data_IF_961333106069
#
_entry.id   IF_961333106069
#
_cell.length_a   1.000
_cell.length_b   1.000
_cell.length_c   1.000
_cell.angle_alpha   90.00
_cell.angle_beta   90.00
_cell.angle_gamma   90.00
#
_symmetry.space_group_name_H-M   'P 1'
#
loop_
_entity.id
_entity.type
_entity.pdbx_description
1 polymer ?
#
# COMPACT_ATOMS: atom_id res chain seq x y z
N UNK A 1 2.43 -17.42 -13.37
CA UNK A 1 2.20 -16.09 -12.74
C UNK A 1 1.46 -16.10 -11.58
N UNK A 2 2.14 -15.58 -11.02
CA UNK A 2 1.47 -15.85 -9.25
C UNK A 2 0.15 -15.37 -9.20
N UNK A 3 -0.11 -15.86 -8.04
CA UNK A 3 -1.95 -15.54 -7.96
C UNK A 3 -1.89 -15.62 -6.24
N UNK A 4 -2.49 -14.76 -5.70
CA UNK A 4 -3.33 -14.15 -4.66
C UNK A 4 -4.61 -14.62 -4.29
N UNK A 5 -5.38 -15.82 -3.52
CA UNK A 5 -6.62 -16.26 -3.67
C UNK A 5 -7.34 -15.25 -2.23
N UNK A 6 -8.21 -14.19 -2.51
CA UNK A 6 -8.39 -13.88 -1.45
C UNK A 6 -10.57 -13.86 -1.49
N UNK A 7 -10.73 -14.36 -0.61
CA UNK A 7 -12.03 -14.20 -0.59
C UNK A 7 -13.02 -13.60 -0.24
N UNK A 8 -14.19 -12.95 -0.66
CA UNK A 8 -14.86 -11.60 -0.30
C UNK A 8 -16.22 -12.25 -0.18
N UNK A 9 -16.53 -11.55 1.19
CA UNK A 9 -18.54 -11.95 1.08
C UNK A 9 -19.27 -10.80 0.15
N UNK A 10 -20.22 -11.29 -0.06
CA UNK A 10 -21.32 -10.28 -1.07
C UNK A 10 -21.13 -9.14 -0.61
N UNK A 11 -21.08 -8.79 0.43
CA UNK A 11 -21.49 -7.15 0.90
C UNK A 11 -19.88 -6.45 0.03
N UNK A 12 -18.56 -7.49 0.17
CA UNK A 12 -17.64 -6.41 -0.28
C UNK A 12 -17.38 -6.51 -1.59
N UNK A 13 -18.08 -7.58 -1.85
CA UNK A 13 -17.95 -8.02 -3.42
C UNK A 13 -18.73 -6.76 -3.89
N UNK A 14 -20.49 -6.26 -3.76
CA UNK A 14 -21.19 -5.23 -4.55
C UNK A 14 -20.00 -3.26 -3.79
N UNK A 15 -19.85 -3.97 -2.76
CA UNK A 15 -18.66 -2.29 -2.77
C UNK A 15 -17.74 -2.48 -3.84
N UNK A 16 -16.74 -3.25 -3.99
CA UNK A 16 -15.63 -3.79 -5.04
C UNK A 16 -16.35 -3.38 -6.58
N UNK A 17 -17.28 -4.20 -6.37
CA UNK A 17 -18.21 -3.78 -8.03
C UNK A 17 -18.69 -3.01 -8.69
N UNK A 18 -19.14 -1.92 -7.28
CA UNK A 18 -19.65 -0.15 -7.31
C UNK A 18 -18.04 0.57 -7.49
N UNK A 19 -17.25 0.17 -6.72
CA UNK A 19 -16.00 1.44 -6.82
C UNK A 19 -15.40 0.92 -8.44
N UNK A 20 -15.12 -0.15 -9.21
CA UNK A 20 -14.85 -0.65 -10.36
C UNK A 20 -15.40 0.06 -11.45
N UNK A 21 -16.84 -0.33 -11.16
CA UNK A 21 -17.75 0.66 -12.20
C UNK A 21 -17.37 1.94 -11.86
N UNK A 22 -17.63 2.88 -11.17
CA UNK A 22 -17.02 3.95 -10.72
C UNK A 22 -15.86 4.84 -11.72
N UNK A 23 -14.69 4.15 -11.35
CA UNK A 23 -13.73 4.25 -12.37
C UNK A 23 -13.64 3.19 -13.51
N UNK A 24 -14.35 2.97 -14.14
CA UNK A 24 -14.63 2.22 -15.62
C UNK A 24 -13.04 1.05 -15.73
N UNK A 25 -13.20 0.72 -14.87
CA UNK A 25 -11.81 -0.34 -14.58
C UNK A 25 -12.88 -1.98 -14.39
N UNK A 26 -11.79 -2.88 -14.80
CA UNK A 26 -12.38 -4.60 -14.65
C UNK A 26 -12.22 -4.55 -13.04
N UNK A 27 -12.63 -5.32 -12.01
CA UNK A 27 -12.53 -5.86 -10.91
C UNK A 27 -11.37 -5.92 -10.93
N UNK A 28 -10.87 -7.29 -11.53
CA UNK A 28 -9.79 -7.54 -11.67
C UNK A 28 -8.31 -6.44 -11.29
N UNK A 29 -8.63 -5.38 -12.37
CA UNK A 29 -7.72 -4.54 -12.70
C UNK A 29 -7.78 -3.30 -11.47
N UNK A 30 -8.75 -3.00 -11.08
CA UNK A 30 -9.14 -2.37 -9.97
C UNK A 30 -8.63 -2.96 -8.59
N UNK A 31 -9.14 -4.62 -8.53
CA UNK A 31 -8.12 -5.08 -7.17
C UNK A 31 -6.37 -4.90 -6.95
N UNK A 32 -5.83 -5.19 -8.37
CA UNK A 32 -4.78 -5.19 -8.63
C UNK A 32 -4.27 -4.11 -8.08
N UNK A 33 -5.18 -3.03 -9.03
CA UNK A 33 -4.12 -1.25 -8.67
C UNK A 33 -4.49 -1.32 -7.15
N UNK A 34 -5.54 -1.44 -6.14
CA UNK A 34 -5.84 -0.97 -5.33
C UNK A 34 -4.75 -2.03 -4.31
N UNK A 35 -4.08 -3.54 -4.26
CA UNK A 35 -3.31 -4.01 -4.05
C UNK A 35 -1.72 -3.27 -3.86
N UNK A 36 -1.40 -2.68 -5.12
CA UNK A 36 -0.40 -2.80 -5.51
C UNK A 36 0.16 -1.19 -5.03
N UNK A 37 -0.60 -0.20 -4.68
CA UNK A 37 -0.95 1.49 -4.43
C UNK A 37 -1.01 1.12 -2.49
N UNK A 38 -1.26 0.76 -1.76
CA UNK A 38 -1.56 -0.53 -0.50
C UNK A 38 0.14 -0.85 -0.12
N UNK A 39 0.74 -1.46 -1.15
CA UNK A 39 2.18 -2.02 -1.20
C UNK A 39 3.02 -0.69 -1.45
N UNK A 40 2.95 -0.11 -2.30
CA UNK A 40 3.69 0.96 -2.28
C UNK A 40 3.80 1.97 -1.43
N UNK A 41 2.88 2.36 -0.97
CA UNK A 41 1.89 3.13 0.20
C UNK A 41 3.28 2.31 1.50
N UNK A 42 3.24 1.20 1.82
CA UNK A 42 3.75 0.77 2.99
C UNK A 42 5.16 0.75 2.38
N UNK A 43 5.62 0.94 1.50
CA UNK A 43 7.32 0.61 0.72
C UNK A 43 7.75 2.35 1.65
N UNK A 44 6.92 3.65 0.94
CA UNK A 44 7.46 4.78 1.46
C UNK A 44 7.41 4.75 2.65
N UNK A 45 6.19 4.84 4.03
CA UNK A 45 6.55 4.75 4.84
C UNK A 45 7.38 4.65 6.05
N UNK A 46 7.76 3.22 5.45
CA UNK A 46 9.03 2.35 5.80
C UNK A 46 10.24 2.85 5.52
N UNK A 47 10.54 3.53 4.19
CA UNK A 47 11.61 4.45 3.86
C UNK A 47 11.81 5.68 4.54
N UNK A 48 10.48 6.53 4.90
CA UNK A 48 10.27 7.48 5.45
C UNK A 48 10.72 7.27 6.93
N UNK A 49 10.04 6.12 7.49
CA UNK A 49 11.15 6.02 8.87
C UNK A 49 12.34 5.65 9.03
N UNK A 50 12.72 5.17 7.98
CA UNK A 50 14.20 4.66 8.31
C UNK A 50 15.23 6.12 7.91
N UNK A 51 14.58 6.80 6.88
CA UNK A 51 15.14 8.32 6.82
C UNK A 51 14.89 8.99 8.01
N UNK A 52 14.29 9.23 9.00
CA UNK A 52 13.88 9.85 10.24
C UNK A 52 15.11 9.47 11.52
N UNK A 53 15.13 7.77 11.19
CA UNK A 53 16.16 7.51 12.43
C UNK A 53 17.23 7.40 12.11
N UNK A 54 17.27 7.61 10.98
CA UNK A 54 18.93 7.58 9.98
C UNK A 54 19.58 9.23 10.43
N UNK A 55 18.46 10.15 10.38
CA UNK A 55 18.94 11.32 10.62
C UNK A 55 18.86 11.81 12.33
N UNK A 56 17.96 11.18 13.01
CA UNK A 56 17.86 11.35 13.97
C UNK A 56 19.35 10.59 15.08
N UNK A 57 19.90 9.62 14.50
CA UNK A 57 21.27 9.10 14.38
C UNK A 57 22.72 10.47 14.45
N UNK A 58 22.52 10.53 12.74
CA UNK A 58 23.42 11.81 13.05
C UNK A 58 23.71 12.56 13.64
N UNK A 59 22.27 12.96 13.93
CA UNK A 59 22.26 14.24 14.48
C UNK A 59 22.87 13.81 16.51
N UNK A 60 22.62 12.62 17.01
CA UNK A 60 22.96 12.07 17.91
C UNK A 60 24.37 12.04 17.90
N UNK A 61 25.23 11.55 17.23
CA UNK A 61 26.64 11.03 16.61
C UNK A 61 27.13 12.82 16.26
N UNK A 62 26.57 13.78 15.74
CA UNK A 62 27.38 15.14 15.74
C UNK A 62 27.31 15.53 17.66
N UNK A 63 26.37 14.86 18.61
CA UNK A 63 26.17 15.81 19.87
C UNK A 63 27.20 14.64 20.61
N UNK A 64 27.86 13.61 20.46
CA UNK A 64 28.28 12.71 20.86
C UNK A 64 29.78 12.67 20.68
N UNK A 65 30.25 13.25 19.20
CA UNK A 65 31.64 13.78 19.32
C UNK A 65 31.80 14.73 19.07
#
# INVERSE_FOLDING_TARGET
>A
MPSLNIDFDEAEMEQIRAAARADDLSLKKFAHAAVMERASAHKRRVAEAARLVAERSAELNRRLA
#
